data_IF_204949295884
#
_entry.id   IF_204949295884
#
_cell.length_a   1.000
_cell.length_b   1.000
_cell.length_c   1.000
_cell.angle_alpha   90.00
_cell.angle_beta   90.00
_cell.angle_gamma   90.00
#
_symmetry.space_group_name_H-M   'P 1'
#
loop_
_entity.id
_entity.type
_entity.pdbx_description
1 polymer ?
#
# COMPACT_ATOMS: atom_id res chain seq x y z
N UNK A 1 -4.72 -2.83 29.30
CA UNK A 1 -3.47 -3.66 28.22
C UNK A 1 -4.18 -5.18 28.62
N UNK A 2 -4.78 -5.92 29.46
CA UNK A 2 -5.02 -7.27 29.10
C UNK A 2 -6.13 -7.89 28.03
N UNK A 3 -6.45 -7.30 27.70
CA UNK A 3 -7.24 -7.76 25.86
C UNK A 3 -6.12 -8.25 24.88
N UNK A 4 -4.90 -7.25 24.51
CA UNK A 4 -4.75 -7.41 23.51
C UNK A 4 -3.09 -8.38 23.28
N UNK A 5 -3.25 -9.11 24.72
CA UNK A 5 -2.34 -10.02 25.00
C UNK A 5 -3.02 -11.48 24.83
N UNK A 6 -4.46 -11.46 24.69
CA UNK A 6 -5.23 -12.54 24.78
C UNK A 6 -5.71 -12.43 22.72
N UNK A 7 -5.75 -11.55 22.10
CA UNK A 7 -5.70 -11.70 20.85
C UNK A 7 -4.44 -11.86 20.37
N UNK A 8 -3.11 -11.60 20.98
CA UNK A 8 -1.94 -12.36 20.35
C UNK A 8 -1.86 -13.51 20.75
N UNK A 9 -2.03 -13.99 21.84
CA UNK A 9 -1.79 -15.61 22.38
C UNK A 9 -3.16 -16.46 21.98
N UNK A 10 -3.84 -15.89 21.22
CA UNK A 10 -5.03 -16.71 20.80
C UNK A 10 -4.93 -17.17 19.29
N UNK A 11 -3.81 -15.80 18.26
CA UNK A 11 -3.15 -16.26 17.05
C UNK A 11 -2.27 -17.34 17.33
N UNK A 12 -1.63 -16.84 18.32
CA UNK A 12 -0.24 -17.98 18.26
C UNK A 12 -0.72 -19.47 18.80
N UNK A 13 -1.51 -19.47 19.23
CA UNK A 13 -2.54 -20.69 19.94
C UNK A 13 -3.09 -21.56 18.72
N UNK A 14 -3.43 -20.66 17.72
CA UNK A 14 -4.71 -21.70 16.66
C UNK A 14 -2.89 -21.67 15.56
N UNK A 15 -2.17 -20.72 15.24
CA UNK A 15 -0.69 -21.26 14.34
C UNK A 15 -0.10 -22.32 14.77
N UNK A 16 0.13 -22.57 16.22
CA UNK A 16 0.68 -23.55 16.73
C UNK A 16 0.23 -25.28 15.95
N UNK A 17 -1.21 -24.70 16.02
CA UNK A 17 -1.88 -26.17 15.28
C UNK A 17 -2.12 -26.47 13.80
N UNK A 18 -1.88 -25.01 13.04
CA UNK A 18 -2.06 -25.34 11.45
C UNK A 18 -0.96 -25.96 10.59
N UNK A 19 -1.02 -27.26 10.61
CA UNK A 19 -0.21 -28.04 9.78
C UNK A 19 0.19 -27.59 8.62
N UNK A 20 1.40 -28.05 7.56
CA UNK A 20 2.01 -26.85 6.40
C UNK A 20 0.70 -27.13 5.66
N UNK A 21 -0.07 -27.44 5.49
CA UNK A 21 -1.16 -27.21 4.32
C UNK A 21 -2.25 -26.31 3.75
N UNK A 22 -1.55 -25.21 3.08
CA UNK A 22 -2.31 -24.42 2.06
C UNK A 22 -4.05 -24.82 2.19
N UNK A 23 -4.79 -24.32 2.81
CA UNK A 23 -5.77 -24.85 2.36
C UNK A 23 -6.74 -24.63 1.07
N UNK A 24 -6.07 -23.03 0.78
CA UNK A 24 -6.79 -22.47 -0.26
C UNK A 24 -6.25 -22.90 -1.47
N UNK A 25 -5.26 -23.65 -1.57
CA UNK A 25 -5.12 -24.15 -2.80
C UNK A 25 -5.50 -25.43 -3.19
N UNK A 26 -6.11 -25.89 -1.90
CA UNK A 26 -6.85 -27.48 -2.62
C UNK A 26 -8.15 -26.76 -3.22
N UNK A 27 -8.64 -25.69 -2.73
CA UNK A 27 -9.78 -25.35 -3.15
C UNK A 27 -10.29 -24.58 -4.68
N UNK A 28 -9.19 -24.16 -5.32
CA UNK A 28 -8.90 -23.52 -6.44
C UNK A 28 -7.79 -25.11 -7.42
N UNK A 29 -7.42 -25.90 -6.72
CA UNK A 29 -6.84 -27.32 -7.63
C UNK A 29 -8.44 -27.78 -8.90
N UNK A 30 -7.43 -27.44 -10.02
CA UNK A 30 -8.58 -28.22 -11.31
C UNK A 30 -8.30 -29.72 -10.43
N UNK A 31 -9.86 -30.38 -10.40
CA UNK A 31 -10.10 -32.40 -10.25
C UNK A 31 -9.34 -32.70 -11.17
N UNK A 32 -8.57 -33.70 -11.07
CA UNK A 32 -8.30 -34.61 -12.18
C UNK A 32 -9.47 -35.44 -12.40
N UNK A 33 -9.27 -35.91 -13.62
CA UNK A 33 -10.51 -36.41 -14.65
C UNK A 33 -11.19 -35.89 -15.32
N UNK A 34 -11.08 -34.09 -15.68
CA UNK A 34 -12.23 -33.86 -16.31
C UNK A 34 -11.50 -34.23 -18.23
N UNK A 35 -11.74 -35.13 -18.72
CA UNK A 35 -10.72 -35.43 -19.90
C UNK A 35 -12.27 -34.03 -20.99
N UNK A 36 -11.51 -32.71 -21.46
CA UNK A 36 -12.17 -31.84 -21.88
C UNK A 36 -11.87 -32.19 -23.73
N UNK A 37 -12.58 -32.51 -24.39
CA UNK A 37 -12.37 -32.91 -25.73
C UNK A 37 -11.81 -31.35 -26.27
N UNK A 38 -10.89 -30.85 -25.93
CA UNK A 38 -10.37 -29.62 -26.41
C UNK A 38 -10.15 -29.73 -28.24
N UNK A 39 -10.71 -29.08 -29.04
CA UNK A 39 -10.03 -28.69 -30.36
C UNK A 39 -8.44 -28.39 -30.74
N UNK A 40 -8.06 -29.03 -31.57
CA UNK A 40 -6.01 -28.55 -31.50
C UNK A 40 -6.47 -26.87 -31.90
N UNK A 41 -6.31 -26.02 -30.54
CA UNK A 41 -6.28 -24.38 -30.77
C UNK A 41 -4.63 -24.43 -30.54
N UNK A 42 -4.63 -23.85 -31.60
CA UNK A 42 -3.00 -23.23 -31.81
C UNK A 42 -2.87 -22.65 -30.83
N UNK A 43 -2.49 -23.23 -29.56
CA UNK A 43 -1.58 -22.49 -28.25
C UNK A 43 -0.88 -21.56 -28.69
N UNK A 44 -1.17 -20.08 -28.89
CA UNK A 44 0.19 -19.38 -29.00
C UNK A 44 0.90 -19.08 -27.79
N UNK A 45 1.99 -19.67 -27.68
CA UNK A 45 3.30 -19.94 -26.59
C UNK A 45 2.55 -18.61 -25.40
N UNK A 46 2.04 -18.92 -24.55
CA UNK A 46 1.64 -17.55 -23.40
C UNK A 46 3.05 -16.86 -23.66
N UNK A 47 2.69 -15.48 -23.69
CA UNK A 47 3.81 -14.27 -23.85
C UNK A 47 4.56 -14.83 -22.17
N UNK A 48 5.72 -15.05 -22.77
CA UNK A 48 7.20 -14.83 -21.45
C UNK A 48 5.90 -14.87 -20.27
N UNK A 49 6.33 -15.43 -19.15
CA UNK A 49 5.84 -15.36 -17.83
C UNK A 49 6.25 -13.93 -17.06
N UNK A 50 5.54 -13.33 -16.53
CA UNK A 50 6.12 -12.01 -15.94
C UNK A 50 7.61 -12.17 -15.05
N UNK A 51 7.46 -13.37 -14.52
CA UNK A 51 8.96 -14.01 -13.47
C UNK A 51 9.95 -13.98 -14.68
N UNK A 52 9.74 -14.18 -15.46
CA UNK A 52 11.24 -14.68 -16.32
C UNK A 52 11.33 -13.39 -16.75
N UNK A 53 10.50 -12.19 -16.86
CA UNK A 53 11.24 -10.90 -17.41
C UNK A 53 11.61 -9.73 -16.36
N UNK A 54 11.89 -10.30 -15.41
CA UNK A 54 12.54 -9.85 -14.09
C UNK A 54 14.39 -10.27 -14.19
N UNK A 55 15.07 -9.34 -14.75
CA UNK A 55 16.25 -9.51 -14.93
C UNK A 55 17.11 -10.52 -13.87
N UNK A 56 18.06 -11.47 -13.93
CA UNK A 56 18.73 -12.31 -13.10
C UNK A 56 19.10 -11.30 -11.51
N UNK A 57 20.03 -10.50 -12.70
CA UNK A 57 20.49 -9.35 -11.25
C UNK A 57 19.85 -8.80 -10.23
N UNK A 58 18.72 -8.59 -10.81
CA UNK A 58 17.61 -7.70 -9.37
C UNK A 58 17.39 -9.18 -8.62
N UNK A 59 17.40 -10.12 -9.21
CA UNK A 59 16.34 -11.52 -8.77
C UNK A 59 18.07 -11.79 -7.04
N UNK A 60 18.96 -12.16 -7.82
CA UNK A 60 19.88 -12.29 -7.43
C UNK A 60 20.78 -11.06 -6.65
N UNK A 61 20.85 -9.64 -6.69
CA UNK A 61 21.33 -8.56 -6.57
C UNK A 61 21.92 -8.33 -4.61
N UNK A 62 20.25 -8.50 -3.94
CA UNK A 62 20.12 -7.90 -2.74
C UNK A 62 20.19 -6.50 -2.65
N UNK A 63 19.22 -5.95 -4.05
CA UNK A 63 19.62 -4.68 -4.29
C UNK A 63 18.87 -3.72 -3.13
N UNK A 64 18.85 -2.60 -3.01
CA UNK A 64 18.17 -1.78 -2.28
C UNK A 64 17.72 -0.11 -2.72
N UNK A 65 16.87 0.11 -3.21
CA UNK A 65 16.70 1.38 -3.80
C UNK A 65 15.16 2.34 -2.78
N UNK A 66 15.54 3.84 -3.08
CA UNK A 66 14.56 4.58 -2.94
C UNK A 66 14.08 5.02 -3.42
N UNK A 67 12.62 5.00 -3.40
CA UNK A 67 11.31 6.17 -4.29
C UNK A 67 11.16 7.14 -3.51
N UNK A 68 10.91 8.09 -4.41
CA UNK A 68 10.19 9.46 -3.86
C UNK A 68 8.61 9.70 -4.77
N UNK A 69 7.59 9.74 -4.00
CA UNK A 69 6.19 9.78 -5.20
C UNK A 69 5.79 11.15 -4.53
N UNK A 70 5.39 12.07 -5.46
CA UNK A 70 4.79 13.46 -4.77
C UNK A 70 3.85 13.02 -6.37
N UNK A 71 2.77 13.38 -5.23
CA UNK A 71 1.48 13.60 -5.78
C UNK A 71 0.90 14.95 -5.99
N UNK A 72 0.40 15.62 -6.51
CA UNK A 72 0.09 17.37 -6.40
C UNK A 72 -1.29 17.78 -7.51
N UNK A 73 -2.64 18.19 -6.90
CA UNK A 73 -3.75 18.44 -7.70
C UNK A 73 -3.09 19.73 -8.99
N UNK A 74 -2.12 20.47 -8.36
CA UNK A 74 -1.42 21.72 -9.51
C UNK A 74 -1.45 21.05 -10.84
N UNK A 75 -0.54 19.71 -10.61
CA UNK A 75 0.41 18.62 -12.44
C UNK A 75 -1.32 18.69 -12.74
N UNK A 76 -2.53 18.41 -12.32
CA UNK A 76 -3.73 18.33 -13.01
C UNK A 76 -4.68 19.40 -13.54
N UNK A 77 -5.70 19.83 -12.78
CA UNK A 77 -6.81 21.13 -12.81
C UNK A 77 -6.28 22.26 -12.62
N UNK A 78 -5.37 22.03 -11.59
CA UNK A 78 -4.70 23.13 -11.35
C UNK A 78 -5.38 24.15 -9.64
N UNK A 79 -6.55 23.20 -9.28
CA UNK A 79 -7.53 23.81 -8.04
C UNK A 79 -6.80 22.60 -7.12
N UNK A 80 -7.07 23.26 -5.76
CA UNK A 80 -6.66 22.80 -4.53
C UNK A 80 -7.84 22.13 -4.01
N UNK A 81 -8.40 20.76 -4.20
CA UNK A 81 -9.73 19.89 -3.82
C UNK A 81 -9.35 18.66 -3.89
N UNK A 82 -10.04 18.09 -2.45
CA UNK A 82 -10.37 16.64 -2.08
C UNK A 82 -9.16 16.63 -2.16
N UNK A 83 -8.21 15.54 -2.95
CA UNK A 83 -6.61 14.82 -2.74
C UNK A 83 -5.71 16.01 -2.95
N UNK A 84 -5.08 16.70 -2.41
CA UNK A 84 -4.33 18.31 -2.56
C UNK A 84 -3.23 17.81 -2.72
N UNK A 85 -2.76 16.74 -1.88
CA UNK A 85 -1.09 16.57 -2.28
C UNK A 85 -0.66 15.35 -1.03
N UNK A 86 -0.01 14.23 -1.95
CA UNK A 86 1.17 13.46 -1.50
C UNK A 86 2.62 13.06 -1.39
N UNK A 87 2.53 12.84 -0.47
CA UNK A 87 4.55 12.50 -0.32
C UNK A 87 4.47 11.12 0.13
N UNK A 88 5.08 10.37 -0.65
CA UNK A 88 5.08 8.81 -0.03
C UNK A 88 7.08 8.69 -0.31
N UNK A 89 7.99 8.49 0.98
CA UNK A 89 8.84 7.78 0.83
C UNK A 89 9.19 6.45 0.81
N UNK A 90 9.82 5.48 0.15
CA UNK A 90 9.62 4.30 0.03
C UNK A 90 10.89 3.57 0.06
N UNK A 91 11.25 2.77 0.96
CA UNK A 91 12.77 2.39 0.75
C UNK A 91 11.98 0.36 0.14
N UNK A 92 12.93 0.28 -0.82
CA UNK A 92 12.41 -1.26 -1.50
C UNK A 92 13.95 -2.06 -0.90
N UNK A 93 13.86 -3.93 -1.00
CA UNK A 93 14.43 -4.23 -0.85
C UNK A 93 14.45 -5.66 -1.32
N UNK A 94 15.04 -6.13 -2.53
CA UNK A 94 14.82 -6.76 -3.61
C UNK A 94 16.03 -7.79 -3.82
N UNK A 95 15.70 -9.46 -3.84
CA UNK A 95 16.59 -10.41 -3.68
C UNK A 95 17.03 -10.68 -2.50
N UNK A 96 16.32 -10.05 -1.42
CA UNK A 96 17.23 -10.32 -0.11
C UNK A 96 16.34 -11.33 0.50
N UNK A 97 16.88 -12.63 1.09
CA UNK A 97 15.93 -13.78 1.71
C UNK A 97 14.35 -13.37 2.50
N UNK A 98 13.52 -14.07 2.53
CA UNK A 98 11.90 -13.87 2.54
C UNK A 98 11.86 -13.03 3.84
N UNK A 99 11.26 -12.64 4.67
CA UNK A 99 11.22 -12.23 6.05
C UNK A 99 10.56 -12.97 6.69
N UNK A 100 10.35 -13.34 8.14
CA UNK A 100 10.19 -14.14 8.85
C UNK A 100 8.65 -14.03 8.39
N UNK A 101 7.77 -13.22 8.41
CA UNK A 101 6.19 -12.76 8.49
C UNK A 101 5.89 -13.59 6.57
N UNK A 102 7.20 -13.52 5.93
CA UNK A 102 5.86 -13.51 4.45
C UNK A 102 5.28 -15.00 4.43
N UNK A 103 5.81 -16.28 4.94
CA UNK A 103 5.41 -17.33 4.96
C UNK A 103 4.12 -17.07 5.31
N UNK A 104 3.68 -16.08 6.63
CA UNK A 104 2.46 -15.84 7.14
C UNK A 104 1.49 -15.30 6.11
N UNK A 105 2.35 -14.15 5.12
CA UNK A 105 1.01 -13.63 4.75
C UNK A 105 0.83 -14.73 3.13
N UNK A 106 1.34 -15.49 2.85
CA UNK A 106 1.05 -16.52 1.72
C UNK A 106 0.38 -17.34 2.27
N UNK A 107 0.25 -17.77 3.78
CA UNK A 107 -0.83 -18.34 4.49
C UNK A 107 -2.05 -18.01 4.40
N UNK A 108 -2.11 -16.56 4.63
CA UNK A 108 -3.58 -15.75 5.32
C UNK A 108 -4.30 -15.53 4.11
N UNK A 109 -3.50 -14.88 3.15
CA UNK A 109 -3.60 -13.64 2.01
C UNK A 109 -4.28 -14.88 0.76
N UNK A 110 -5.18 -15.04 -0.16
CA UNK A 110 -5.50 -15.59 -1.33
C UNK A 110 -4.60 -15.29 -1.90
N UNK A 111 -4.73 -16.43 -3.18
CA UNK A 111 -3.71 -15.90 -4.15
C UNK A 111 -1.96 -15.32 -4.12
N UNK A 112 -1.47 -14.87 -2.90
CA UNK A 112 -0.06 -14.81 -2.79
C UNK A 112 0.43 -16.23 -2.91
N UNK A 113 1.49 -15.65 -3.26
CA UNK A 113 2.86 -17.03 -3.57
C UNK A 113 4.10 -16.64 -3.29
N UNK A 114 4.81 -16.57 -2.23
CA UNK A 114 5.74 -16.01 -1.82
C UNK A 114 7.19 -16.94 -3.10
N UNK A 115 7.87 -15.68 -3.76
CA UNK A 115 8.48 -16.77 -4.80
C UNK A 115 9.97 -15.96 -4.48
N UNK A 116 10.87 -16.35 -5.39
CA UNK A 116 12.44 -15.59 -5.98
C UNK A 116 12.64 -13.93 -6.02
N UNK A 117 11.31 -13.69 -6.06
CA UNK A 117 10.75 -12.28 -6.56
C UNK A 117 10.14 -11.45 -5.80
N UNK A 118 9.84 -12.03 -4.20
CA UNK A 118 9.58 -11.35 -3.31
C UNK A 118 10.35 -10.20 -2.85
N UNK A 119 9.61 -9.38 -2.81
CA UNK A 119 10.31 -8.15 -2.55
C UNK A 119 9.79 -7.15 -1.13
N UNK A 120 10.40 -6.81 -0.27
CA UNK A 120 9.84 -6.00 1.18
C UNK A 120 9.67 -4.89 0.72
N UNK A 121 9.18 -3.87 1.22
CA UNK A 121 9.15 -2.07 1.47
C UNK A 121 8.73 -2.22 2.85
N UNK A 122 9.18 -0.56 3.14
CA UNK A 122 8.73 0.46 4.31
C UNK A 122 8.58 2.06 3.57
N UNK A 123 7.24 1.89 3.87
CA UNK A 123 7.13 3.42 3.72
C UNK A 123 7.08 4.66 4.55
N UNK A 124 7.19 5.95 4.31
CA UNK A 124 6.40 6.85 5.02
C UNK A 124 5.61 7.66 4.23
N UNK A 125 5.16 8.45 4.90
CA UNK A 125 3.99 9.05 3.95
C UNK A 125 3.21 9.94 4.52
N UNK A 126 2.36 11.08 3.56
CA UNK A 126 1.82 12.17 4.32
C UNK A 126 0.40 12.72 2.97
N UNK A 127 -0.46 12.45 3.93
CA UNK A 127 -1.33 13.11 2.67
C UNK A 127 -1.85 14.18 3.37
N UNK A 128 -2.54 14.98 2.40
CA UNK A 128 -3.68 16.83 2.57
C UNK A 128 -4.46 16.82 1.62
N UNK A 129 -5.82 16.74 2.22
CA UNK A 129 -6.86 16.61 1.96
C UNK A 129 -7.60 18.01 2.45
N UNK A 130 -8.31 18.72 1.50
CA UNK A 130 -9.35 20.38 1.58
C UNK A 130 -10.36 20.21 0.95
N UNK A 131 -11.08 21.03 1.61
CA UNK A 131 -12.41 21.21 1.16
C UNK A 131 -12.10 22.08 -0.51
N UNK A 132 -13.11 22.03 -1.38
CA UNK A 132 -13.34 22.67 -2.41
C UNK A 132 -13.35 24.34 -2.48
N UNK A 133 -12.98 24.79 -1.75
CA UNK A 133 -13.05 26.60 -1.44
C UNK A 133 -12.45 26.60 0.14
N UNK A 134 -10.81 26.33 -0.13
CA UNK A 134 -9.62 26.93 0.74
C UNK A 134 -9.88 28.42 1.48
N UNK A 135 -10.25 29.23 0.47
CA UNK A 135 -10.06 30.77 1.21
C UNK A 135 -10.98 30.91 2.10
N UNK A 136 -12.67 30.28 1.93
CA UNK A 136 -13.80 30.10 3.25
C UNK A 136 -13.00 29.72 4.53
N UNK A 137 -12.63 30.58 5.60
CA UNK A 137 -12.25 31.07 6.56
C UNK A 137 -13.39 29.82 7.74
N UNK A 138 -14.50 29.44 7.69
CA UNK A 138 -15.82 29.38 8.23
C UNK A 138 -15.89 27.57 7.45
N UNK A 139 -16.87 27.04 8.71
CA UNK A 139 -16.86 25.50 8.47
C UNK A 139 -17.98 25.27 7.28
N UNK A 140 -18.00 24.51 6.19
CA UNK A 140 -18.88 24.39 5.64
C UNK A 140 -19.37 23.16 5.81
N UNK A 141 -20.40 22.74 6.20
CA UNK A 141 -20.50 21.25 6.56
C UNK A 141 -20.86 20.10 5.54
N UNK A 142 -21.05 21.20 4.01
CA UNK A 142 -21.87 20.43 3.36
C UNK A 142 -20.28 20.14 2.61
N UNK A 143 -19.12 20.46 2.84
CA UNK A 143 -17.86 19.84 2.13
C UNK A 143 -17.15 19.16 2.82
N UNK A 144 -16.48 18.32 2.51
CA UNK A 144 -14.60 17.60 3.44
C UNK A 144 -14.01 18.84 4.60
N UNK A 145 -14.06 18.49 5.79
CA UNK A 145 -13.15 18.98 5.99
C UNK A 145 -11.74 19.22 5.66
N UNK A 146 -11.06 20.05 5.90
CA UNK A 146 -9.53 19.91 5.76
C UNK A 146 -9.21 18.63 6.91
N UNK A 147 -7.91 17.84 6.41
CA UNK A 147 -7.58 17.03 7.19
C UNK A 147 -5.97 16.44 6.46
N UNK A 148 -5.54 15.78 7.55
CA UNK A 148 -4.22 15.14 7.09
C UNK A 148 -4.49 14.21 7.64
N UNK A 149 -3.49 12.90 6.85
CA UNK A 149 -3.01 11.72 7.43
C UNK A 149 -1.55 11.48 7.09
N UNK A 150 -0.67 11.38 8.04
CA UNK A 150 0.62 11.36 8.45
C UNK A 150 0.84 9.26 8.38
N UNK A 151 1.61 8.95 8.22
CA UNK A 151 1.31 6.55 8.31
C UNK A 151 3.06 6.75 8.23
N UNK A 152 2.97 5.58 8.26
CA UNK A 152 3.85 4.61 8.03
C UNK A 152 3.34 3.26 7.40
N UNK A 153 4.08 2.74 6.61
CA UNK A 153 3.78 1.45 5.68
C UNK A 153 4.74 0.37 5.68
N UNK A 154 4.50 -0.61 5.48
CA UNK A 154 5.09 -2.26 5.68
C UNK A 154 4.34 -3.06 4.92
N UNK A 155 5.08 -3.20 4.11
CA UNK A 155 4.60 -4.15 2.88
C UNK A 155 5.53 -4.93 1.87
N UNK A 156 4.71 -6.05 1.13
CA UNK A 156 5.47 -7.68 0.86
C UNK A 156 5.12 -7.23 -0.84
N UNK A 157 5.64 -7.40 -2.09
CA UNK A 157 5.59 -7.69 -3.18
C UNK A 157 5.82 -9.14 -3.87
N UNK A 158 5.09 -9.82 -4.40
CA UNK A 158 5.55 -10.76 -5.41
C UNK A 158 4.92 -10.52 -7.26
N UNK A 159 6.21 -11.05 -8.25
CA UNK A 159 5.55 -11.08 -8.92
C UNK A 159 5.22 -12.53 -9.19
N UNK A 160 4.51 -12.54 -10.07
CA UNK A 160 3.95 -14.30 -10.61
C UNK A 160 4.04 -14.44 -11.89
N UNK A 161 4.32 -15.69 -13.03
CA UNK A 161 3.62 -15.61 -13.98
C UNK A 161 2.81 -15.21 -14.50
N UNK A 162 1.63 -14.23 -14.06
CA UNK A 162 0.38 -13.86 -14.51
C UNK A 162 -0.26 -12.34 -13.84
N UNK A 163 0.33 -12.30 -12.65
CA UNK A 163 0.62 -10.95 -11.84
C UNK A 163 0.79 -10.97 -11.00
N UNK A 164 0.91 -9.65 -10.34
CA UNK A 164 1.76 -9.22 -9.26
C UNK A 164 0.50 -8.57 -7.68
N UNK A 165 0.88 -9.60 -7.00
CA UNK A 165 0.70 -9.38 -5.73
C UNK A 165 1.39 -8.26 -4.97
N UNK A 166 0.65 -7.34 -4.18
CA UNK A 166 1.10 -6.39 -3.06
C UNK A 166 0.21 -6.27 -1.87
N UNK A 167 0.84 -6.40 -0.89
CA UNK A 167 0.36 -6.96 0.63
C UNK A 167 1.02 -5.95 1.68
N UNK A 168 0.39 -4.71 1.87
CA UNK A 168 0.92 -3.71 2.81
C UNK A 168 -0.01 -3.15 4.16
N UNK A 169 0.69 -3.35 5.30
CA UNK A 169 -0.12 -2.71 6.45
C UNK A 169 0.20 -1.37 6.24
N UNK A 170 -0.93 -0.54 6.32
CA UNK A 170 -0.50 0.81 7.08
C UNK A 170 -0.80 1.35 8.31
N UNK A 171 0.02 2.19 9.14
CA UNK A 171 -1.00 2.53 10.40
C UNK A 171 -0.74 3.95 10.34
N UNK A 172 -1.05 5.14 10.43
CA UNK A 172 -1.09 5.99 10.64
C UNK A 172 -2.14 6.82 12.18
N UNK A 173 -2.27 8.33 11.58
CA UNK A 173 -2.69 9.38 12.20
C UNK A 173 -3.12 10.09 11.33
N UNK A 174 -4.82 10.87 11.88
CA UNK A 174 -5.04 11.71 10.69
C UNK A 174 -5.48 12.70 12.03
N UNK A 175 -5.54 14.21 11.54
CA UNK A 175 -5.44 15.29 12.31
C UNK A 175 -4.59 16.47 12.38
N UNK A 176 -4.66 17.36 13.34
CA UNK A 176 -3.67 17.91 14.00
C UNK A 176 -2.17 17.41 14.01
N UNK A 177 -2.44 16.40 14.21
CA UNK A 177 -1.06 15.46 15.09
C UNK A 177 -0.41 15.48 13.69
N UNK A 178 -0.81 15.45 12.36
CA UNK A 178 -0.18 15.30 11.24
C UNK A 178 0.15 16.23 10.56
N UNK A 179 0.03 17.88 10.90
CA UNK A 179 0.65 18.39 10.43
C UNK A 179 0.57 19.37 9.42
N UNK A 180 -0.87 18.91 8.99
CA UNK A 180 -1.52 19.75 7.43
C UNK A 180 -0.80 20.96 7.11
N UNK A 181 -1.69 21.63 8.15
CA UNK A 181 -1.48 23.38 7.98
C UNK A 181 -0.28 23.19 7.56
N UNK A 182 0.90 23.32 8.65
CA UNK A 182 2.18 23.78 8.35
C UNK A 182 2.94 22.81 7.25
N UNK A 183 2.59 21.93 6.77
CA UNK A 183 3.06 21.00 5.35
C UNK A 183 2.71 21.96 3.81
N UNK A 184 1.23 22.08 4.13
CA UNK A 184 0.79 23.04 3.16
C UNK A 184 1.22 24.27 3.05
N UNK A 185 1.25 24.76 4.34
CA UNK A 185 1.70 26.41 4.54
C UNK A 185 3.36 26.19 3.13
N UNK A 186 4.22 25.41 3.92
CA UNK A 186 5.34 25.50 3.51
C UNK A 186 5.65 25.16 1.96
N UNK A 187 4.53 24.34 1.50
CA UNK A 187 4.30 23.82 0.12
C UNK A 187 4.27 24.98 -0.81
N UNK A 188 3.05 25.83 -0.20
CA UNK A 188 2.38 26.95 -0.54
C UNK A 188 3.54 27.94 -0.81
N UNK A 189 4.41 28.23 0.13
CA UNK A 189 5.88 29.07 -0.26
C UNK A 189 6.73 28.64 -0.93
N UNK A 190 7.12 27.36 -0.80
CA UNK A 190 7.95 26.78 -2.01
C UNK A 190 8.12 27.14 -3.42
N UNK A 191 6.19 26.64 -3.65
CA UNK A 191 5.95 27.28 -5.33
C UNK A 191 5.18 28.69 -5.65
N UNK A 192 5.35 29.56 -4.60
CA UNK A 192 4.52 30.99 -5.02
C UNK A 192 3.17 31.16 -5.05
N UNK A 193 2.45 30.14 -4.38
CA UNK A 193 0.76 29.92 -4.06
C UNK A 193 0.55 31.74 -3.82
N UNK A 194 -0.38 32.35 -4.66
CA UNK A 194 -0.54 33.60 -3.68
C UNK A 194 -1.71 33.74 -2.83
N UNK A 195 -2.07 32.23 -2.58
CA UNK A 195 -3.15 32.31 -1.49
C UNK A 195 -2.98 31.27 -0.53
N UNK A 196 -4.21 31.64 0.43
CA UNK A 196 -3.78 30.64 1.89
C UNK A 196 -4.87 29.89 2.53
N UNK A 197 -4.61 28.77 2.72
CA UNK A 197 -5.85 27.99 3.43
C UNK A 197 -6.06 28.43 4.73
N UNK A 198 -7.62 28.85 4.88
CA UNK A 198 -8.04 29.72 6.24
C UNK A 198 -8.57 28.67 7.08
N UNK A 199 -9.22 27.80 6.38
CA UNK A 199 -9.97 26.48 7.26
C UNK A 199 -9.64 25.35 8.17
N UNK A 200 -8.34 25.19 8.31
CA UNK A 200 -7.53 24.64 9.09
C UNK A 200 -7.93 24.34 10.56
N UNK A 201 -8.53 24.91 11.33
CA UNK A 201 -9.00 25.41 12.62
C UNK A 201 -10.01 24.67 13.04
N UNK A 202 -11.10 23.98 11.36
CA UNK A 202 -11.88 23.20 11.75
C UNK A 202 -11.84 22.06 10.88
N UNK A 203 -10.17 21.81 11.28
CA UNK A 203 -10.22 20.35 9.94
C UNK A 203 -10.39 18.78 11.20
N UNK A 204 -10.57 17.86 10.89
CA UNK A 204 -10.53 16.28 11.63
C UNK A 204 -9.64 16.33 12.73
N UNK A 205 -10.40 15.96 13.82
CA UNK A 205 -10.13 15.68 15.25
C UNK A 205 -8.45 14.54 14.70
N UNK A 206 -7.60 14.83 16.26
CA UNK A 206 -6.54 13.54 16.05
C UNK A 206 -7.75 12.44 16.21
N UNK A 207 -7.22 11.25 15.71
CA UNK A 207 -8.13 9.58 15.60
C UNK A 207 -6.18 9.14 14.98
N UNK A 208 -6.26 7.52 15.15
CA UNK A 208 -5.33 6.62 14.44
C UNK A 208 -6.35 6.12 13.27
N UNK A 209 -5.29 5.55 12.29
CA UNK A 209 -6.10 5.24 10.95
C UNK A 209 -5.07 4.07 10.70
#
# INVERSE_FOLDING_TARGET
MRKLSYLVMMLLAITARAEERNLWKQLFTPKEGVILETPEVTIEKPKEPLVERVPEHILNGNDRFLTLNIENDKFGSGYDRDYTNGLRITWFNVGAGQPFYADWIDRLVPTFDANKTTSTYLSFGHNLYTPSDIDRSTLDVRDRPYAAFLYGSAGISTITDRHMDDVELTLGWIGPSAQGEFIQDKFHRLIHADYQPHGWKYQLRDEPG
#
